data_IF_004156151839
#
_entry.id   IF_004156151839
#
_cell.length_a   1.000
_cell.length_b   1.000
_cell.length_c   1.000
_cell.angle_alpha   90.00
_cell.angle_beta   90.00
_cell.angle_gamma   90.00
#
_symmetry.space_group_name_H-M   'P 1'
#
loop_
_entity.id
_entity.type
_entity.pdbx_description
1 polymer ?
#
# COMPACT_ATOMS: atom_id res chain seq x y z
N UNK A 1 -23.88 -5.01 -16.03
CA UNK A 1 -24.38 -4.72 -14.62
C UNK A 1 -23.41 -4.53 -13.60
N UNK A 2 -23.29 -3.36 -13.19
CA UNK A 2 -22.59 -3.30 -11.59
C UNK A 2 -23.21 -4.31 -10.85
N UNK A 3 -21.85 -4.81 -10.27
CA UNK A 3 -21.79 -6.29 -9.08
C UNK A 3 -21.76 -5.22 -8.16
N UNK A 4 -22.79 -5.19 -6.88
CA UNK A 4 -22.50 -4.75 -5.60
C UNK A 4 -22.02 -5.89 -4.73
N UNK A 5 -21.16 -5.22 -3.91
CA UNK A 5 -20.25 -5.92 -3.16
C UNK A 5 -21.02 -5.65 -1.91
N UNK A 6 -21.45 -6.32 -0.59
CA UNK A 6 -21.28 -6.17 1.05
C UNK A 6 -19.61 -6.14 1.44
N UNK A 7 -18.73 -5.41 1.95
CA UNK A 7 -17.63 -5.38 2.71
C UNK A 7 -18.10 -5.30 4.29
N UNK A 8 -17.16 -5.93 5.25
CA UNK A 8 -17.36 -5.76 6.43
C UNK A 8 -16.50 -4.44 6.59
N UNK A 9 -16.56 -3.42 7.52
CA UNK A 9 -16.31 -2.23 7.86
C UNK A 9 -15.49 -2.47 9.99
N UNK A 10 -14.77 -2.38 9.68
CA UNK A 10 -13.44 -2.24 10.36
C UNK A 10 -12.89 -0.86 11.33
N UNK A 11 -12.69 -0.50 12.55
CA UNK A 11 -11.14 0.23 12.38
C UNK A 11 -10.03 -0.14 11.59
N UNK A 12 -9.70 1.00 10.85
CA UNK A 12 -8.64 1.16 9.83
C UNK A 12 -7.54 2.13 10.11
N UNK A 13 -6.28 2.03 10.21
CA UNK A 13 -5.28 2.86 10.00
C UNK A 13 -5.33 3.85 9.00
N UNK A 14 -5.71 3.05 7.89
CA UNK A 14 -5.91 3.97 6.61
C UNK A 14 -4.05 4.50 5.98
N UNK A 15 -3.33 5.22 7.11
CA UNK A 15 -2.14 5.36 6.12
C UNK A 15 -1.18 5.01 7.43
N UNK A 16 -1.54 3.39 7.23
CA UNK A 16 -0.07 2.24 7.47
C UNK A 16 1.15 2.16 6.37
N UNK A 17 2.47 2.16 6.88
CA UNK A 17 3.46 2.03 5.71
C UNK A 17 4.41 1.95 6.57
N UNK A 18 5.65 1.14 5.82
CA UNK A 18 6.54 0.27 6.56
C UNK A 18 7.23 1.86 7.68
N UNK A 19 7.28 2.78 7.03
CA UNK A 19 8.11 3.99 8.29
C UNK A 19 6.93 3.95 9.49
N UNK A 20 5.76 3.55 9.57
CA UNK A 20 5.21 3.80 10.45
C UNK A 20 4.60 2.26 11.34
N UNK A 21 5.83 1.05 11.34
CA UNK A 21 5.74 0.15 11.97
C UNK A 21 7.14 0.20 12.33
N UNK A 22 7.48 0.27 13.93
CA UNK A 22 8.63 0.36 15.25
C UNK A 22 8.82 -1.69 14.99
N UNK A 23 10.01 -1.43 14.88
CA UNK A 23 10.81 -2.77 15.04
C UNK A 23 11.91 -2.21 16.19
N UNK A 24 11.92 -3.60 17.13
CA UNK A 24 13.06 -3.79 18.16
C UNK A 24 13.75 -5.00 17.97
N UNK A 25 14.91 -5.24 16.90
CA UNK A 25 15.37 -6.31 16.33
C UNK A 25 14.56 -7.29 15.76
N UNK A 26 13.98 -8.18 15.28
CA UNK A 26 12.95 -8.76 14.39
C UNK A 26 12.03 -8.88 15.06
N UNK A 27 11.25 -7.89 15.74
CA UNK A 27 10.04 -7.99 16.42
C UNK A 27 9.58 -6.57 16.33
N UNK A 28 7.88 -6.68 15.69
CA UNK A 28 7.22 -5.40 15.71
C UNK A 28 6.99 -4.76 17.00
N UNK A 29 7.05 -3.63 17.50
CA UNK A 29 7.25 -3.09 18.87
C UNK A 29 6.19 -2.32 18.93
N UNK A 30 5.35 -1.96 17.72
CA UNK A 30 4.57 -0.48 17.41
C UNK A 30 4.36 0.21 16.41
N UNK A 31 3.42 0.60 16.18
CA UNK A 31 2.92 1.54 14.92
C UNK A 31 2.58 2.88 15.73
N UNK A 32 3.15 4.19 14.68
CA UNK A 32 2.80 5.37 15.00
C UNK A 32 1.90 5.81 13.85
N UNK A 33 1.15 7.34 14.13
CA UNK A 33 0.78 8.01 13.23
C UNK A 33 -0.77 7.39 12.68
N UNK A 34 -2.01 7.62 14.02
CA UNK A 34 -3.31 6.57 13.69
C UNK A 34 -4.14 7.67 13.59
N UNK A 35 -3.23 8.80 13.17
CA UNK A 35 -4.62 10.09 12.77
C UNK A 35 -6.08 10.13 11.81
N UNK A 36 -5.16 9.08 10.64
CA UNK A 36 -6.26 8.67 9.24
C UNK A 36 -7.07 7.29 10.06
N UNK A 37 -6.99 6.83 11.19
CA UNK A 37 -7.95 6.24 11.81
C UNK A 37 -9.46 6.26 11.63
N UNK A 38 -10.02 5.26 10.82
CA UNK A 38 -11.77 4.99 10.61
C UNK A 38 -12.10 3.69 10.51
N UNK A 39 -13.04 3.75 10.18
CA UNK A 39 -13.78 2.70 9.60
C UNK A 39 -14.49 2.30 7.98
N UNK A 40 -13.13 1.57 7.89
CA UNK A 40 -12.87 0.96 6.43
C UNK A 40 -12.86 -0.51 6.36
N UNK A 41 -12.90 -1.01 5.12
CA UNK A 41 -12.51 -2.53 4.61
C UNK A 41 -11.15 -2.82 4.81
N UNK A 42 -10.54 -3.75 5.74
CA UNK A 42 -9.29 -4.41 6.20
C UNK A 42 -7.98 -3.90 5.09
N UNK A 43 -8.73 -4.19 4.07
CA UNK A 43 -8.54 -4.38 2.77
C UNK A 43 -7.43 -3.28 2.54
N UNK A 44 -7.71 -1.88 2.81
CA UNK A 44 -6.94 -1.14 2.59
C UNK A 44 -5.83 -1.00 3.52
N UNK A 45 -5.32 -1.41 4.51
CA UNK A 45 -4.40 -1.33 5.62
C UNK A 45 -3.57 -2.42 4.82
N UNK A 46 -4.12 -3.73 4.54
CA UNK A 46 -3.32 -4.28 4.00
C UNK A 46 -2.72 -4.14 2.71
N UNK A 47 -3.16 -3.72 1.89
CA UNK A 47 -2.37 -2.86 0.44
C UNK A 47 -1.56 -2.29 0.62
N UNK A 48 -1.75 -1.42 1.75
CA UNK A 48 -0.95 0.20 1.72
C UNK A 48 0.43 -0.35 2.33
N UNK A 49 0.23 -1.00 3.52
CA UNK A 49 0.97 -2.19 4.15
C UNK A 49 2.18 -2.70 3.52
N UNK A 50 1.60 -4.07 2.96
CA UNK A 50 2.17 -5.16 1.77
C UNK A 50 2.71 -4.66 0.85
N UNK A 51 2.52 -3.48 0.56
CA UNK A 51 2.41 -2.63 -0.53
C UNK A 51 3.89 -1.93 -0.41
N UNK A 52 3.92 -1.36 0.60
CA UNK A 52 5.08 -0.54 1.05
C UNK A 52 6.42 -1.83 1.53
N UNK A 53 5.87 -3.01 1.74
CA UNK A 53 7.01 -3.46 2.69
C UNK A 53 7.66 -4.80 1.75
N UNK A 54 6.76 -4.99 0.71
CA UNK A 54 6.69 -6.31 -0.04
C UNK A 54 6.60 -5.93 -1.71
N UNK A 55 6.08 -4.83 -1.87
CA UNK A 55 6.40 -4.19 -3.40
C UNK A 55 5.81 -4.99 -4.51
N UNK A 56 6.75 -5.67 -5.36
CA UNK A 56 6.28 -6.59 -6.42
C UNK A 56 6.31 -7.91 -5.96
N UNK A 57 6.64 -8.11 -5.16
CA UNK A 57 7.47 -9.97 -4.72
C UNK A 57 6.32 -10.53 -4.71
N UNK A 58 5.74 -11.26 -5.33
CA UNK A 58 4.60 -12.21 -5.40
C UNK A 58 4.45 -13.23 -4.19
N UNK A 59 5.66 -13.59 -4.28
CA UNK A 59 5.77 -15.09 -3.12
C UNK A 59 5.07 -14.28 -1.67
N UNK A 60 6.43 -13.09 -1.53
CA UNK A 60 5.87 -12.57 -0.39
C UNK A 60 4.41 -12.03 -0.20
N UNK A 61 3.81 -11.60 -1.17
CA UNK A 61 2.57 -11.52 -1.45
C UNK A 61 1.77 -12.42 -0.46
N UNK A 62 1.97 -13.45 -1.21
CA UNK A 62 1.50 -14.94 -0.73
C UNK A 62 1.47 -15.32 0.41
N UNK A 63 2.58 -15.35 0.94
CA UNK A 63 3.17 -15.37 2.21
C UNK A 63 2.49 -15.07 3.26
N UNK A 64 2.43 -13.36 2.93
CA UNK A 64 1.72 -12.65 3.91
C UNK A 64 0.17 -12.48 3.63
N UNK A 65 -0.40 -12.94 3.02
CA UNK A 65 -1.94 -12.91 3.19
C UNK A 65 -2.40 -13.87 3.92
N UNK A 66 -1.68 -15.09 3.83
CA UNK A 66 -1.09 -16.64 4.00
C UNK A 66 -1.46 -16.57 5.79
N UNK A 67 -0.58 -15.98 6.47
CA UNK A 67 -0.02 -15.54 7.58
C UNK A 67 -1.37 -14.76 8.02
N UNK A 68 -1.88 -13.50 7.51
CA UNK A 68 -3.06 -12.43 7.66
C UNK A 68 -4.13 -13.50 8.26
N UNK A 69 -4.31 -14.37 7.07
CA UNK A 69 -5.44 -15.35 6.96
C UNK A 69 -5.78 -16.06 8.16
N UNK A 70 -5.01 -16.56 8.84
CA UNK A 70 -5.04 -17.58 9.86
C UNK A 70 -5.19 -17.00 11.08
N UNK A 71 -4.95 -15.86 11.17
CA UNK A 71 -5.52 -14.65 12.74
C UNK A 71 -6.70 -14.25 11.93
N UNK A 72 -6.95 -13.82 10.91
CA UNK A 72 -7.97 -12.77 10.48
C UNK A 72 -8.75 -13.72 9.07
N UNK A 73 -10.25 -14.02 8.58
CA UNK A 73 -10.06 -14.74 7.63
C UNK A 73 -10.61 -13.82 6.66
N UNK A 74 -9.72 -13.39 5.89
CA UNK A 74 -10.43 -12.97 4.45
C UNK A 74 -11.90 -13.65 3.38
N UNK A 75 -12.39 -12.56 2.77
CA UNK A 75 -13.17 -13.47 1.71
C UNK A 75 -12.18 -13.23 0.44
N UNK A 76 -12.74 -14.04 -0.41
CA UNK A 76 -12.33 -14.07 -2.00
C UNK A 76 -12.27 -12.84 -2.72
N UNK A 77 -12.98 -11.96 -2.20
CA UNK A 77 -13.84 -10.24 -2.76
C UNK A 77 -12.43 -9.78 -2.04
N UNK A 78 -12.18 -9.49 -0.80
CA UNK A 78 -11.65 -8.87 0.36
C UNK A 78 -9.95 -9.20 -0.38
N UNK A 79 -9.76 -10.60 -0.66
CA UNK A 79 -8.13 -10.48 -1.24
C UNK A 79 -8.27 -9.88 -2.79
N UNK A 80 -9.22 -10.06 -3.70
CA UNK A 80 -8.98 -9.55 -4.65
C UNK A 80 -9.12 -7.61 -4.69
N UNK A 81 -9.65 -7.52 -3.82
CA UNK A 81 -9.95 -5.92 -3.45
C UNK A 81 -8.35 -5.18 -2.80
N UNK A 82 -7.61 -6.31 -1.59
CA UNK A 82 -6.43 -5.71 -1.76
C UNK A 82 -5.09 -5.68 -2.51
N UNK A 83 -5.17 -6.35 -3.96
CA UNK A 83 -4.53 -6.36 -4.82
C UNK A 83 -4.79 -5.32 -6.00
N UNK A 84 -6.20 -4.97 -6.07
CA UNK A 84 -6.86 -3.72 -6.33
C UNK A 84 -6.32 -2.89 -6.07
N UNK A 85 -6.35 -2.52 -5.02
CA UNK A 85 -5.65 -1.44 -4.32
C UNK A 85 -4.41 -0.95 -3.74
N UNK A 86 -3.78 -1.97 -3.92
CA UNK A 86 -2.37 -1.42 -3.96
C UNK A 86 -1.95 -1.72 -5.89
N UNK A 87 -2.27 -1.71 -6.94
CA UNK A 87 -2.17 -1.08 -7.90
C UNK A 87 -3.14 0.24 -8.04
N UNK A 88 -4.22 0.40 -7.67
CA UNK A 88 -4.79 1.90 -7.36
C UNK A 88 -3.18 2.70 -6.74
N UNK A 89 -3.01 2.50 -5.57
CA UNK A 89 -2.31 3.15 -4.87
C UNK A 89 -1.15 3.45 -5.61
N UNK A 90 -0.35 2.59 -6.49
CA UNK A 90 0.49 3.00 -7.57
C UNK A 90 0.67 3.58 -8.37
N UNK A 91 -0.56 4.12 -9.09
CA UNK A 91 -1.42 4.65 -10.28
C UNK A 91 -1.38 6.04 -9.50
N UNK A 92 -2.10 6.07 -8.17
CA UNK A 92 -2.04 7.27 -7.78
C UNK A 92 -1.01 7.96 -7.27
N UNK A 93 0.35 7.04 -6.93
CA UNK A 93 1.19 7.98 -6.21
C UNK A 93 1.92 8.27 -7.28
N UNK A 94 2.23 7.72 -8.41
CA UNK A 94 2.78 8.14 -9.74
C UNK A 94 2.27 9.53 -10.39
N UNK A 95 0.69 9.59 -10.28
CA UNK A 95 -0.04 11.29 -10.56
C UNK A 95 0.72 12.06 -9.80
N UNK A 96 0.45 11.94 -8.35
CA UNK A 96 0.64 12.66 -7.42
C UNK A 96 2.06 13.10 -7.42
N UNK A 97 2.85 12.38 -7.68
CA UNK A 97 4.31 13.00 -8.53
C UNK A 97 4.82 13.45 -9.37
N UNK A 98 4.37 13.19 -10.42
CA UNK A 98 4.24 13.99 -11.44
C UNK A 98 3.38 15.33 -11.42
N UNK A 99 2.16 15.36 -10.74
CA UNK A 99 1.60 16.99 -10.67
C UNK A 99 2.53 17.92 -9.83
N UNK A 100 2.96 17.42 -8.23
CA UNK A 100 4.04 18.07 -7.57
C UNK A 100 5.15 18.32 -8.39
N UNK A 101 5.68 17.63 -9.20
CA UNK A 101 6.98 18.54 -10.03
C UNK A 101 6.55 19.22 -10.90
N UNK A 102 5.17 18.88 -11.70
CA UNK A 102 4.56 20.24 -12.79
C UNK A 102 4.29 21.22 -12.29
N UNK A 103 3.88 20.95 -11.08
CA UNK A 103 3.25 22.68 -10.36
C UNK A 103 4.13 23.24 -9.60
N UNK A 104 5.30 22.52 -8.76
CA UNK A 104 6.39 23.05 -8.17
C UNK A 104 7.13 23.42 -8.83
N UNK A 105 7.42 24.68 -8.98
CA UNK A 105 8.50 25.03 -9.48
C UNK A 105 9.90 24.43 -8.40
N UNK A 106 9.85 23.55 -7.12
CA UNK A 106 10.22 22.94 -6.42
C UNK A 106 11.77 22.04 -7.06
N UNK A 107 13.00 22.51 -7.33
CA UNK A 107 13.67 21.94 -7.76
C UNK A 107 13.57 20.18 -6.94
N UNK A 108 13.27 19.19 -8.10
CA UNK A 108 13.36 17.75 -6.99
C UNK A 108 14.05 17.84 -5.77
N UNK A 109 13.75 17.53 -4.67
CA UNK A 109 14.37 17.40 -3.24
C UNK A 109 15.63 16.46 -3.81
N UNK A 110 16.85 16.93 -3.67
CA UNK A 110 18.05 15.99 -3.33
C UNK A 110 18.20 15.48 -2.29
N UNK A 111 17.13 15.52 -1.57
CA UNK A 111 17.19 14.24 -0.52
C UNK A 111 17.10 13.00 -1.41
N UNK A 112 18.55 11.89 -1.19
CA UNK A 112 18.10 10.67 -1.66
C UNK A 112 16.76 9.71 -1.42
N UNK A 113 16.43 10.23 -0.23
CA UNK A 113 14.97 9.24 0.25
C UNK A 113 13.86 9.46 -0.63
N UNK A 114 13.57 10.76 -1.09
CA UNK A 114 12.99 10.88 -2.11
C UNK A 114 13.06 10.54 -3.43
N UNK A 115 14.51 10.21 -4.04
CA UNK A 115 14.68 9.97 -5.39
C UNK A 115 14.77 8.78 -5.19
N UNK A 116 14.96 7.60 -4.08
CA UNK A 116 15.33 6.51 -3.89
C UNK A 116 13.00 5.69 -4.00
N UNK A 117 12.40 6.82 -3.56
CA UNK A 117 11.02 6.83 -3.61
C UNK A 117 9.95 7.04 -4.81
N UNK A 118 10.72 7.46 -5.43
CA UNK A 118 10.67 8.26 -6.90
C UNK A 118 10.82 6.82 -8.07
N UNK A 119 12.28 6.42 -7.65
CA UNK A 119 12.48 5.54 -8.34
C UNK A 119 11.74 4.08 -8.19
N UNK A 120 11.09 3.63 -6.87
CA UNK A 120 10.47 2.40 -6.62
C UNK A 120 9.37 2.92 -7.33
N UNK A 121 8.87 3.79 -6.91
CA UNK A 121 6.93 4.22 -7.92
C UNK A 121 6.94 3.95 -9.15
N UNK A 122 8.26 4.63 -9.54
CA UNK A 122 8.44 4.56 -11.26
C UNK A 122 8.49 2.91 -11.84
N UNK A 123 9.59 2.25 -11.24
CA UNK A 123 9.41 0.62 -11.34
C UNK A 123 8.34 -0.13 -11.57
N UNK A 124 7.83 0.21 -10.20
CA UNK A 124 6.02 -0.18 -10.28
C UNK A 124 5.11 0.34 -11.26
N UNK A 125 5.00 1.45 -11.46
CA UNK A 125 4.18 1.78 -12.32
C UNK A 125 4.82 1.18 -13.89
N UNK A 126 6.18 0.76 -14.13
CA UNK A 126 6.46 0.15 -15.39
C UNK A 126 6.28 -1.36 -15.63
N UNK A 127 6.52 -1.63 -14.48
CA UNK A 127 5.81 -3.41 -14.43
C UNK A 127 4.35 -3.27 -14.65
N UNK A 128 2.98 -2.40 -13.85
CA UNK A 128 2.20 -2.41 -13.92
C UNK A 128 1.43 -2.62 -15.12
N UNK A 129 2.44 -1.30 -16.01
CA UNK A 129 1.65 -0.97 -17.84
C UNK A 129 2.11 -2.32 -18.55
N UNK A 130 2.75 -3.25 -18.03
CA UNK A 130 3.31 -4.35 -18.56
C UNK A 130 2.76 -5.49 -18.34
N UNK A 131 1.24 -5.34 -17.46
CA UNK A 131 0.30 -6.54 -17.50
C UNK A 131 -1.08 -6.05 -17.46
N UNK A 132 -0.95 -4.52 -18.03
CA UNK A 132 -2.69 -4.54 -18.64
C UNK A 132 -2.81 -4.47 -19.93
#
# INVERSE_FOLDING_TARGET
AVKHFAFDLQPCLRDIWHDHVLFTGDEVTGFIDASACRFENVATDLARLFGSLIEDDSDAWQIALEEYQRQSPLTAEERALVQRLDRSAVLLAGITWLRRSCTKNEAVSNDERVVLRMQIIATRLERLMRTL
#
